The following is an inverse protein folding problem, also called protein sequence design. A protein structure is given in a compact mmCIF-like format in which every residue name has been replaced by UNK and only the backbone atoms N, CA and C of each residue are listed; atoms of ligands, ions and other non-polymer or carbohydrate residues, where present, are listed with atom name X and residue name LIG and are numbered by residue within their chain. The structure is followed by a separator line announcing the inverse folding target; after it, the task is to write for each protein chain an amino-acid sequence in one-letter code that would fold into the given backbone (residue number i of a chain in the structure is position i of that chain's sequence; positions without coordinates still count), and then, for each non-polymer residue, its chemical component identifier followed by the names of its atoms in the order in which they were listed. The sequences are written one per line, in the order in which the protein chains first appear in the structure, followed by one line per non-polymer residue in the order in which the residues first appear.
data_IF_466230050651
#
_entry.id   IF_466230050651
#
_cell.length_a   1.000
_cell.length_b   1.000
_cell.length_c   1.000
_cell.angle_alpha   90.00
_cell.angle_beta   90.00
_cell.angle_gamma   90.00
#
_symmetry.space_group_name_H-M   'P 1'
#
loop_
_entity.id
_entity.type
_entity.pdbx_description
1 polymer ?
#
# COMPACT_ATOMS: atom_id res chain seq x y z
N UNK A 1 -7.63 -1.02 4.96
CA UNK A 1 -7.41 -0.41 6.34
C UNK A 1 -7.01 -1.88 6.68
N UNK A 2 -5.43 -1.45 7.18
CA UNK A 2 -4.01 -2.69 7.49
C UNK A 2 -4.08 -2.77 9.07
N UNK A 3 -3.90 -3.59 10.07
CA UNK A 3 -3.71 -4.44 11.12
C UNK A 3 -2.09 -4.47 11.40
N UNK A 4 -1.45 -3.74 12.36
CA UNK A 4 -0.31 -4.98 12.83
C UNK A 4 -0.72 -4.98 14.25
N UNK A 5 -1.07 -6.07 14.45
CA UNK A 5 -1.92 -6.87 15.98
C UNK A 5 -0.40 -7.39 16.68
N UNK A 6 0.57 -6.79 16.38
CA UNK A 6 1.77 -7.31 17.04
C UNK A 6 2.45 -6.25 18.03
N UNK A 7 2.20 -4.93 17.62
CA UNK A 7 2.79 -3.27 17.80
C UNK A 7 1.24 -3.06 18.11
N UNK A 8 0.18 -3.33 18.26
CA UNK A 8 -1.11 -3.29 18.50
C UNK A 8 -1.49 -2.17 18.02
N UNK A 9 -1.46 -1.92 16.63
CA UNK A 9 -1.56 -0.76 15.85
C UNK A 9 -2.76 -0.93 14.63
N UNK A 10 -3.78 -0.17 14.37
CA UNK A 10 -4.50 -0.24 13.09
C UNK A 10 -4.16 1.53 12.31
N UNK A 11 -4.04 1.17 11.12
CA UNK A 11 -3.96 2.52 9.79
C UNK A 11 -4.79 2.05 8.65
N UNK A 12 -6.05 3.19 8.94
CA UNK A 12 -7.12 3.54 7.72
C UNK A 12 -6.57 4.67 6.56
N UNK A 13 -7.79 4.68 5.53
CA UNK A 13 -7.42 5.74 4.72
C UNK A 13 -8.71 7.01 5.16
N UNK A 14 -9.06 7.94 5.27
CA UNK A 14 -9.72 8.86 6.01
C UNK A 14 -9.66 9.99 5.07
N UNK A 15 -10.72 10.75 4.42
CA UNK A 15 -10.38 11.96 3.28
C UNK A 15 -9.08 11.92 3.00
N UNK A 16 -8.73 10.66 1.97
CA UNK A 16 -7.48 10.46 1.42
C UNK A 16 -5.90 10.77 1.94
N UNK A 17 -5.66 10.53 3.18
CA UNK A 17 -5.00 10.62 4.49
C UNK A 17 -5.02 9.25 5.40
N UNK A 18 -4.03 9.42 5.91
CA UNK A 18 -3.69 7.59 6.25
C UNK A 18 -3.64 8.11 8.28
N UNK A 19 -4.78 7.69 8.64
CA UNK A 19 -4.98 7.83 9.82
C UNK A 19 -4.46 6.66 10.77
N UNK A 20 -4.00 6.60 12.36
CA UNK A 20 -3.51 4.87 13.08
C UNK A 20 -4.30 5.84 14.33
N UNK A 21 -4.64 4.55 14.88
CA UNK A 21 -4.86 4.11 16.05
C UNK A 21 -4.15 3.14 16.73
N UNK A 22 -4.09 2.95 18.30
CA UNK A 22 -3.99 1.77 19.35
C UNK A 22 -5.04 1.04 18.58
N UNK A 23 -4.88 -0.49 18.75
CA UNK A 23 -6.22 -1.41 18.60
C UNK A 23 -7.54 -1.23 19.62
N UNK A 24 -7.04 -0.43 20.69
CA UNK A 24 -7.80 -0.40 21.76
C UNK A 24 -8.78 1.36 21.19
N UNK A 25 -8.00 2.30 20.86
CA UNK A 25 -8.81 3.10 19.82
C UNK A 25 -8.63 4.50 20.45
N UNK A 26 -7.40 4.55 21.71
CA UNK A 26 -7.43 5.37 22.75
C UNK A 26 -6.15 6.44 22.16
N UNK A 27 -5.31 5.91 21.42
CA UNK A 27 -4.11 6.75 20.82
C UNK A 27 -4.06 7.17 19.05
N UNK A 28 -5.12 8.21 19.48
CA UNK A 28 -5.28 8.43 18.03
C UNK A 28 -4.26 9.50 17.01
N UNK A 29 -3.44 9.15 16.31
CA UNK A 29 -3.38 10.18 15.40
C UNK A 29 -3.58 10.53 14.07
N UNK A 30 -3.93 11.68 14.26
CA UNK A 30 -4.78 12.50 12.70
C UNK A 30 -4.17 12.52 11.05
N UNK A 31 -2.91 11.68 10.92
CA UNK A 31 -2.29 11.86 10.09
C UNK A 31 -0.92 11.69 9.99
N UNK A 32 -0.66 10.60 8.81
CA UNK A 32 1.12 9.60 8.89
C UNK A 32 1.64 9.87 7.32
N UNK A 33 0.63 10.09 6.82
CA UNK A 33 0.68 10.78 5.05
C UNK A 33 0.77 11.88 4.73
N UNK A 34 1.17 12.45 3.72
CA UNK A 34 1.34 14.53 3.59
C UNK A 34 0.10 14.57 3.34
N UNK A 35 -0.70 16.17 3.63
CA UNK A 35 -2.02 16.64 3.70
C UNK A 35 -1.88 16.92 1.83
N UNK A 36 -0.51 17.06 1.28
CA UNK A 36 -1.08 17.15 -0.42
C UNK A 36 -1.23 15.81 -0.89
N UNK A 37 -1.52 14.52 -0.18
CA UNK A 37 -0.99 13.16 -0.83
C UNK A 37 -2.67 12.64 -0.79
N UNK A 38 -2.91 11.99 -2.12
CA UNK A 38 -4.37 11.65 -2.40
C UNK A 38 -4.06 10.03 -2.26
N UNK A 39 -4.15 9.64 -1.33
CA UNK A 39 -4.04 8.40 -0.76
C UNK A 39 -5.22 7.34 -1.46
N UNK A 40 -4.72 6.28 -1.91
CA UNK A 40 -6.01 5.77 -2.50
C UNK A 40 -5.56 3.96 -1.67
N UNK A 41 -4.65 3.97 -1.57
CA UNK A 41 -4.35 2.01 -0.97
C UNK A 41 -3.20 2.43 0.06
N UNK A 42 -3.13 1.23 0.62
CA UNK A 42 -2.09 0.69 1.30
C UNK A 42 -1.77 -0.51 1.96
N UNK A 43 -0.10 -1.23 2.37
CA UNK A 43 -0.34 -2.50 2.95
C UNK A 43 1.13 -2.12 3.88
N UNK A 44 1.15 -3.14 4.77
CA UNK A 44 2.12 -3.10 5.62
C UNK A 44 3.44 -3.74 5.35
N UNK A 45 4.32 -3.54 5.57
CA UNK A 45 5.53 -4.31 6.03
C UNK A 45 5.63 -4.25 7.55
N UNK A 46 5.61 -5.15 8.16
CA UNK A 46 5.71 -5.49 9.60
C UNK A 46 7.02 -5.60 9.80
N UNK A 47 7.91 -6.18 9.45
CA UNK A 47 8.80 -6.66 10.36
C UNK A 47 10.17 -5.44 10.14
N UNK A 48 9.86 -4.32 9.30
CA UNK A 48 10.33 -2.98 9.28
C UNK A 48 9.45 -1.77 9.47
N UNK A 49 8.12 -2.13 9.99
CA UNK A 49 7.18 -0.97 10.56
C UNK A 49 6.96 -0.06 9.14
N UNK A 50 6.97 -0.71 8.21
CA UNK A 50 6.86 0.76 6.78
C UNK A 50 5.34 0.49 6.36
N UNK A 51 4.81 1.52 5.90
CA UNK A 51 3.67 1.55 5.42
C UNK A 51 3.86 1.86 4.07
N UNK A 52 3.34 1.07 2.75
CA UNK A 52 3.59 0.95 1.64
C UNK A 52 2.01 1.45 1.25
N UNK A 53 2.48 3.00 0.41
CA UNK A 53 0.52 3.56 -0.42
C UNK A 53 1.24 4.24 -1.31
N UNK A 54 -0.06 4.32 -1.86
CA UNK A 54 -0.49 4.64 -3.17
C UNK A 54 -1.02 5.95 -3.28
N UNK A 55 -0.49 7.15 -3.57
CA UNK A 55 -1.03 8.13 -3.97
C UNK A 55 -1.11 8.88 -5.11
N UNK A 56 -2.33 9.49 -5.10
CA UNK A 56 -2.68 9.81 -6.61
C UNK A 56 -2.05 11.62 -6.73
N UNK A 57 -1.32 12.24 -7.83
CA UNK A 57 -0.92 13.18 -7.58
C UNK A 57 -1.42 14.20 -8.76
N UNK A 58 -1.92 13.29 -10.56
CA UNK A 58 -2.49 13.69 -11.49
C UNK A 58 -3.66 12.26 -12.08
N UNK A 59 -4.34 13.34 -12.79
CA UNK A 59 -5.42 12.32 -13.55
C UNK A 59 -4.76 10.88 -14.16
N UNK A 60 -3.44 10.68 -14.34
CA UNK A 60 -2.69 9.67 -15.00
C UNK A 60 -1.65 9.13 -14.08
N UNK A 61 -1.28 9.78 -13.10
CA UNK A 61 0.34 9.60 -12.64
C UNK A 61 -0.39 8.96 -10.84
N UNK A 62 -0.04 7.76 -10.81
CA UNK A 62 0.02 7.56 -9.28
C UNK A 62 1.74 7.17 -8.86
N UNK A 63 1.84 7.71 -7.13
CA UNK A 63 3.27 7.36 -7.23
C UNK A 63 3.30 6.70 -6.00
N UNK A 64 4.02 5.70 -5.69
CA UNK A 64 4.11 4.79 -4.47
C UNK A 64 5.32 5.61 -3.42
N UNK A 65 4.85 5.34 -2.65
CA UNK A 65 5.39 6.12 -0.79
C UNK A 65 5.58 4.99 0.11
N UNK A 66 6.62 5.64 0.85
CA UNK A 66 6.91 4.71 1.96
C UNK A 66 7.59 5.29 3.16
N UNK A 67 6.70 5.29 4.02
CA UNK A 67 6.70 5.93 5.18
C UNK A 67 6.74 4.86 6.35
N UNK A 68 7.18 5.74 8.08
CA UNK A 68 7.53 4.21 9.03
C UNK A 68 5.34 4.42 9.70
N UNK A 69 5.78 3.86 11.09
CA UNK A 69 4.34 3.87 11.75
C UNK A 69 3.95 5.34 12.72
N UNK A 70 4.99 6.58 12.04
CA UNK A 70 4.50 7.49 13.30
C UNK A 70 5.00 8.44 11.55
N UNK A 71 4.83 8.33 10.47
CA UNK A 71 5.01 8.88 9.16
C UNK A 71 5.73 9.76 8.77
N UNK A 72 7.01 9.27 9.06
CA UNK A 72 8.39 9.54 8.90
C UNK A 72 8.82 9.23 7.53
N UNK A 73 8.76 9.67 6.28
CA UNK A 73 8.85 9.48 5.08
C UNK A 73 10.85 8.92 4.63
N UNK A 74 10.33 7.45 4.63
CA UNK A 74 11.52 6.97 4.54
C UNK A 74 12.60 6.67 3.21
N UNK A 75 11.85 7.07 3.03
CA UNK A 75 12.31 7.15 0.98
C UNK A 75 11.86 8.42 0.26
N UNK A 76 12.62 8.98 -0.91
CA UNK A 76 11.61 9.43 -2.10
C UNK A 76 10.57 8.50 -2.34
N UNK A 77 9.78 9.22 -3.44
CA UNK A 77 8.72 8.44 -3.72
C UNK A 77 8.83 8.04 -5.16
N UNK A 78 8.37 6.38 -5.42
CA UNK A 78 8.80 6.19 -7.15
C UNK A 78 7.36 6.36 -7.29
N UNK A 79 7.67 6.84 -9.43
CA UNK A 79 6.46 7.47 -9.92
C UNK A 79 6.37 6.14 -10.36
N UNK A 80 4.91 5.35 -10.55
CA UNK A 80 4.74 4.70 -10.99
C UNK A 80 4.13 4.80 -12.57
N UNK A 81 5.06 4.15 -13.64
CA UNK A 81 4.57 4.57 -15.24
C UNK A 81 3.02 4.10 -15.90
N UNK A 82 2.52 4.87 -16.29
CA UNK A 82 1.36 4.57 -16.95
C UNK A 82 0.28 4.08 -15.91
N UNK A 83 0.22 4.46 -14.90
CA UNK A 83 -0.47 3.89 -13.86
C UNK A 83 -2.31 5.04 -13.90
N UNK A 84 -2.56 4.27 -14.83
CA UNK A 84 -4.31 4.10 -14.21
C UNK A 84 -4.61 3.57 -12.76
N UNK A 85 -5.30 4.89 -11.98
CA UNK A 85 -5.54 4.41 -10.79
C UNK A 85 -5.64 3.47 -9.85
N UNK A 86 -4.49 2.59 -9.21
CA UNK A 86 -4.35 1.47 -8.65
C UNK A 86 -5.06 1.63 -7.52
N UNK A 87 -5.67 0.33 -7.40
CA UNK A 87 -6.69 0.28 -6.43
C UNK A 87 -6.41 -0.52 -5.07
N UNK A 88 -5.35 -1.42 -5.23
CA UNK A 88 -4.80 -2.14 -4.57
C UNK A 88 -3.29 -2.50 -4.49
N UNK A 89 -2.80 -2.78 -3.23
CA UNK A 89 -1.64 -3.15 -3.43
C UNK A 89 -1.28 -4.05 -2.08
N UNK A 90 -0.34 -5.00 -2.33
CA UNK A 90 -0.07 -6.00 -1.43
C UNK A 90 1.67 -6.35 -1.13
N UNK A 91 2.29 -6.55 0.04
CA UNK A 91 3.98 -6.41 0.51
C UNK A 91 3.76 -7.99 0.86
N UNK A 92 4.75 -8.42 0.40
CA UNK A 92 5.44 -9.96 0.75
C UNK A 92 6.46 -10.55 -0.17
N UNK A 93 7.71 -10.85 0.99
CA UNK A 93 9.20 -11.50 1.11
C UNK A 93 9.66 -9.84 1.13
N UNK A 94 9.88 -9.58 -0.40
CA UNK A 94 10.78 -8.22 -0.73
C UNK A 94 9.55 -7.52 -2.13
N UNK A 95 8.88 -8.23 -2.20
CA UNK A 95 7.98 -7.71 -3.59
C UNK A 95 6.51 -7.06 -2.62
N UNK A 96 6.45 -5.99 -3.58
CA UNK A 96 4.71 -5.16 -4.01
C UNK A 96 4.54 -5.88 -5.42
N UNK A 97 3.33 -6.37 -5.00
CA UNK A 97 2.21 -6.94 -5.70
C UNK A 97 1.13 -5.33 -6.19
N UNK A 98 0.98 -4.67 -7.08
CA UNK A 98 -0.28 -4.01 -7.66
C UNK A 98 -0.84 -4.17 -8.47
N UNK A 99 -2.11 -4.08 -8.33
CA UNK A 99 -3.13 -4.36 -9.74
C UNK A 99 -3.72 -3.07 -9.95
N UNK A 100 -3.72 -3.01 -11.02
CA UNK A 100 -4.13 -1.71 -11.92
C UNK A 100 -5.44 -2.06 -12.94
N UNK A 101 -6.02 -1.54 -12.65
CA UNK A 101 -7.84 -1.60 -13.55
C UNK A 101 -7.57 -0.79 -14.92
N UNK A 102 -6.86 -1.58 -15.96
CA UNK A 102 -6.99 -1.51 -17.34
C UNK A 102 -7.95 -1.68 -17.98
N UNK A 103 -8.53 -0.91 -18.84
CA UNK A 103 -10.07 -1.13 -19.59
C UNK A 103 -9.98 -2.26 -20.17
N UNK A 104 -9.31 -3.34 -21.01
CA UNK A 104 -9.26 -4.70 -21.28
C UNK A 104 -8.20 -5.46 -20.63
N UNK A 105 -7.47 -5.20 -19.74
CA UNK A 105 -6.53 -6.40 -18.24
C UNK A 105 -6.04 -6.05 -17.30
N UNK A 106 -6.24 -6.35 -16.64
CA UNK A 106 -5.43 -6.29 -15.33
C UNK A 106 -4.37 -6.67 -15.51
N UNK A 107 -3.28 -5.82 -14.38
CA UNK A 107 -1.68 -5.88 -14.57
C UNK A 107 -1.58 -5.88 -13.46
N UNK A 108 -1.03 -6.84 -12.82
CA UNK A 108 -0.13 -6.95 -12.01
C UNK A 108 1.53 -6.62 -11.88
N UNK A 109 1.89 -6.08 -11.00
CA UNK A 109 3.01 -5.25 -11.30
C UNK A 109 4.10 -6.09 -9.93
N UNK A 110 4.80 -6.64 -10.36
CA UNK A 110 6.26 -6.99 -8.66
C UNK A 110 7.17 -6.15 -8.94
N UNK A 111 7.53 -5.35 -7.82
CA UNK A 111 8.47 -4.03 -7.52
C UNK A 111 8.97 -4.69 -6.43
N UNK A 112 10.40 -4.19 -6.22
CA UNK A 112 11.05 -3.90 -5.06
C UNK A 112 10.83 -2.40 -4.97
N UNK A 113 10.78 -2.15 -3.62
CA UNK A 113 11.09 -0.54 -3.21
C UNK A 113 11.36 0.52 -3.94
N UNK A 114 11.01 1.54 -4.91
CA UNK A 114 11.41 2.05 -5.73
C UNK A 114 11.97 1.59 -7.51
N UNK A 115 11.41 0.39 -7.64
CA UNK A 115 11.72 -0.41 -8.93
C UNK A 115 10.92 -1.27 -9.23
N UNK A 116 10.56 -1.48 -10.31
CA UNK A 116 9.85 -2.41 -11.46
C UNK A 116 10.25 -3.70 -12.00
N UNK A 117 10.13 -4.51 -11.10
CA UNK A 117 10.89 -5.80 -11.38
C UNK A 117 10.26 -6.83 -12.26
N UNK A 118 9.03 -6.88 -12.30
CA UNK A 118 8.32 -8.05 -13.23
C UNK A 118 6.93 -7.64 -13.25
N UNK A 119 6.29 -7.70 -14.46
CA UNK A 119 4.90 -7.61 -15.06
C UNK A 119 4.27 -8.73 -15.18
N UNK A 120 3.30 -9.24 -14.90
CA UNK A 120 1.76 -10.00 -15.22
C UNK A 120 0.56 -9.33 -15.60
N UNK A 121 0.14 -10.57 -16.27
CA UNK A 121 -1.13 -10.31 -17.21
C UNK A 121 -2.11 -11.03 -16.84
N UNK A 122 -3.03 -10.47 -15.70
CA UNK A 122 -3.85 -11.76 -15.09
C UNK A 122 -5.41 -11.00 -15.95
N UNK A 123 -6.19 -12.29 -16.29
CA UNK A 123 -7.63 -12.28 -16.84
C UNK A 123 -8.09 -10.98 -16.56
N UNK A 124 -8.50 -10.46 -17.50
CA UNK A 124 -9.75 -9.03 -17.29
C UNK A 124 -11.00 -9.82 -17.01
N UNK A 125 -11.65 -9.56 -15.68
CA UNK A 125 -12.84 -9.68 -15.17
C UNK A 125 -13.55 -8.19 -16.13
N UNK A 126 -14.49 -8.62 -16.53
CA UNK A 126 -15.41 -7.13 -16.92
C UNK A 126 -16.03 -6.38 -15.54
N UNK A 127 -15.36 -6.33 -14.96
CA UNK A 127 -15.63 -5.31 -13.66
C UNK A 127 -14.57 -4.73 -13.03
N UNK A 128 -14.94 -3.69 -11.80
CA UNK A 128 -13.83 -3.40 -11.43
C UNK A 128 -13.23 -3.93 -10.35
N UNK A 129 -11.99 -4.11 -10.14
CA UNK A 129 -11.14 -4.53 -8.86
C UNK A 129 -11.01 -3.32 -8.19
N UNK A 130 -11.89 -3.38 -7.13
CA UNK A 130 -11.44 -2.36 -5.82
C UNK A 130 -10.75 -3.05 -4.68
N UNK A 131 -10.13 -4.08 -4.77
CA UNK A 131 -9.20 -4.83 -3.59
C UNK A 131 -8.87 -6.09 -4.01
N UNK A 132 -7.82 -6.15 -4.08
CA UNK A 132 -6.85 -6.89 -4.14
C UNK A 132 -6.49 -7.59 -2.27
N UNK A 133 -6.17 -9.11 -1.84
CA UNK A 133 -5.36 -9.34 -1.01
C UNK A 133 -4.15 -10.14 -0.83
N UNK A 134 -3.28 -10.30 -1.05
CA UNK A 134 -2.71 -11.47 -0.86
C UNK A 134 -2.78 -12.36 0.19
N UNK A 135 -3.08 -13.53 -0.23
CA UNK A 135 -3.43 -15.05 0.66
C UNK A 135 -2.16 -15.88 0.67
N UNK A 136 -1.30 -15.89 1.94
CA UNK A 136 -0.16 -16.80 2.38
C UNK A 136 -0.07 -17.07 3.66
N UNK A 137 0.25 -18.13 4.38
CA UNK A 137 0.01 -18.41 6.00
C UNK A 137 1.54 -17.41 6.45
N UNK A 138 2.39 -17.12 5.64
CA UNK A 138 3.51 -16.15 6.21
C UNK A 138 3.03 -14.73 6.32
N UNK A 139 2.14 -14.56 5.65
CA UNK A 139 1.82 -12.76 5.54
C UNK A 139 1.02 -12.56 7.09
N UNK A 140 0.78 -13.75 7.71
CA UNK A 140 -0.11 -13.35 9.03
C UNK A 140 0.98 -13.87 10.44
N UNK A 141 2.24 -14.08 10.03
CA UNK A 141 2.93 -14.66 10.90
C UNK A 141 3.99 -13.33 11.98
N UNK A 142 3.65 -13.12 13.33
CA UNK A 142 4.56 -12.44 13.65
C UNK A 142 6.18 -11.92 12.98
N UNK A 143 6.12 -11.02 12.93
CA UNK A 143 7.96 -10.36 12.06
C UNK A 143 8.92 -10.75 13.08
N UNK A 144 9.68 -11.62 12.38
CA UNK A 144 11.29 -11.70 13.22
C UNK A 144 11.69 -11.01 13.68
N UNK A 145 11.46 -10.66 14.71
CA UNK A 145 12.20 -9.20 15.33
C UNK A 145 13.84 -9.47 15.66
N UNK A 146 14.54 -8.79 14.77
CA UNK A 146 16.20 -8.83 14.84
C UNK A 146 16.59 -7.99 15.91
#
# INVERSE_FOLDING_TARGET
MEVDPYEGRLFWIRNRIIETADLSGENFLSSISDASEFVLTMTLDLERQHIYYISYQSRMQSSLFITDYNGLKVQESFNIPNSYPTFSISFFGSQLYLCNNGATKYTLYEMSPGNITGKMFVKAFRVDVLHMKLVHPDVQKSPKIK
#
